data_IF_814811176833
#
_entry.id   IF_814811176833
#
_cell.length_a   1.000
_cell.length_b   1.000
_cell.length_c   1.000
_cell.angle_alpha   90.00
_cell.angle_beta   90.00
_cell.angle_gamma   90.00
#
_symmetry.space_group_name_H-M   'P 1'
#
loop_
_entity.id
_entity.type
_entity.pdbx_description
1 polymer ?
#
# COMPACT_ATOMS: atom_id res chain seq x y z
N UNK A 1 -12.52 20.62 -0.54
CA UNK A 1 -12.01 20.86 -0.02
C UNK A 1 -11.66 19.37 1.29
N UNK A 2 -10.60 19.00 0.48
CA UNK A 2 -10.87 17.61 0.85
C UNK A 2 -9.55 17.12 2.19
N UNK A 3 -10.00 17.10 3.51
CA UNK A 3 -9.19 16.71 4.36
C UNK A 3 -8.42 15.83 4.66
N UNK A 4 -7.58 15.79 4.35
CA UNK A 4 -6.30 14.25 4.96
C UNK A 4 -6.07 14.77 6.44
N UNK A 5 -6.55 13.44 7.36
CA UNK A 5 -5.77 14.04 8.65
C UNK A 5 -4.95 12.72 8.90
N UNK A 6 -3.13 13.28 9.17
CA UNK A 6 -2.56 12.90 9.43
C UNK A 6 -1.85 12.90 10.75
N UNK A 7 -1.92 11.46 11.69
CA UNK A 7 -1.16 11.52 12.55
C UNK A 7 0.05 10.99 12.72
N UNK A 8 1.04 11.72 13.30
CA UNK A 8 2.24 11.40 13.73
C UNK A 8 2.60 10.41 14.97
N UNK A 9 2.81 9.07 15.13
CA UNK A 9 2.66 8.32 16.67
C UNK A 9 4.20 7.80 16.43
N UNK A 10 4.36 8.33 17.64
CA UNK A 10 6.32 7.64 18.26
C UNK A 10 5.74 6.47 19.18
N UNK A 11 6.29 5.59 18.58
CA UNK A 11 5.83 4.44 19.37
C UNK A 11 7.64 4.02 20.32
N UNK A 12 7.97 4.14 21.35
CA UNK A 12 9.15 3.72 21.78
C UNK A 12 9.41 2.68 22.49
N UNK A 13 9.82 1.77 21.86
CA UNK A 13 10.31 0.22 21.75
C UNK A 13 11.67 0.47 22.62
N UNK A 14 10.93 0.55 24.48
CA UNK A 14 12.21 0.07 25.21
C UNK A 14 13.07 -0.88 24.61
N UNK A 15 14.22 -1.01 24.65
CA UNK A 15 15.27 -2.30 24.59
C UNK A 15 15.35 -2.79 26.02
N UNK A 16 14.51 -4.06 26.17
CA UNK A 16 14.01 -4.79 27.11
C UNK A 16 15.63 -5.54 27.23
N UNK A 17 16.34 -5.30 28.35
CA UNK A 17 17.31 -6.17 28.67
C UNK A 17 16.69 -7.04 29.80
N UNK A 18 17.19 -8.23 30.00
CA UNK A 18 16.54 -9.56 30.49
C UNK A 18 15.97 -9.05 31.68
N UNK A 19 15.13 -9.52 32.00
CA UNK A 19 14.48 -10.06 33.46
C UNK A 19 12.96 -10.48 33.59
N UNK A 20 13.02 -11.85 33.38
CA UNK A 20 11.85 -12.41 34.07
C UNK A 20 10.49 -12.97 33.17
N UNK A 21 10.32 -14.35 32.65
CA UNK A 21 9.51 -14.94 32.26
C UNK A 21 7.92 -14.85 32.14
N UNK A 22 7.72 -13.84 33.08
CA UNK A 22 6.21 -13.93 33.25
C UNK A 22 5.37 -13.09 33.07
N UNK A 23 5.57 -12.55 31.53
CA UNK A 23 4.49 -11.39 30.76
C UNK A 23 3.78 -12.13 29.58
N UNK A 24 4.44 -13.48 29.15
CA UNK A 24 4.50 -14.35 28.12
C UNK A 24 3.39 -14.88 28.04
N UNK A 25 2.28 -15.43 29.25
CA UNK A 25 0.93 -16.11 29.29
C UNK A 25 -0.28 -14.76 28.87
N UNK A 26 0.54 -13.53 29.83
CA UNK A 26 -0.46 -12.14 29.61
C UNK A 26 -0.53 -11.48 28.40
N UNK A 27 0.63 -11.82 27.46
CA UNK A 27 0.77 -11.09 26.30
C UNK A 27 0.42 -12.15 24.96
N UNK A 28 0.18 -13.10 25.58
CA UNK A 28 -0.36 -14.26 24.67
C UNK A 28 -2.77 -14.38 24.66
N UNK A 29 -3.06 -14.10 26.05
CA UNK A 29 -3.59 -13.95 26.77
C UNK A 29 -4.53 -12.46 25.93
N UNK A 30 -3.73 -11.10 25.71
CA UNK A 30 -4.71 -10.43 24.85
C UNK A 30 -4.04 -10.37 23.48
N UNK A 31 -3.42 -11.56 23.00
CA UNK A 31 -3.60 -11.48 21.91
C UNK A 31 -4.29 -12.77 20.95
N UNK A 32 -4.34 -13.65 22.01
CA UNK A 32 -5.88 -14.75 21.62
C UNK A 32 -7.55 -13.72 22.03
N UNK A 33 -7.40 -13.50 22.79
CA UNK A 33 -8.43 -11.80 22.58
C UNK A 33 -8.58 -11.07 21.61
N UNK A 34 -7.28 -10.54 21.65
CA UNK A 34 -7.55 -9.73 19.61
C UNK A 34 -7.96 -10.58 19.12
N UNK A 35 -7.83 -11.67 18.53
CA UNK A 35 -7.80 -12.81 17.50
C UNK A 35 -9.37 -12.89 17.49
N UNK A 36 -9.59 -13.09 18.95
CA UNK A 36 -11.39 -13.32 19.32
C UNK A 36 -12.08 -12.26 19.25
N UNK A 37 -11.50 -11.12 19.09
CA UNK A 37 -12.03 -9.84 19.11
C UNK A 37 -12.46 -9.83 17.45
N UNK A 38 -10.96 -9.99 16.60
CA UNK A 38 -10.97 -9.87 15.27
C UNK A 38 -12.05 -10.97 14.73
N UNK A 39 -12.16 -12.05 15.25
CA UNK A 39 -12.77 -13.26 14.84
C UNK A 39 -14.01 -13.12 14.18
N UNK A 40 -15.01 -11.97 14.61
CA UNK A 40 -15.93 -11.28 14.33
C UNK A 40 -16.31 -10.42 13.07
N UNK A 41 -14.98 -10.27 12.64
CA UNK A 41 -14.29 -8.73 11.74
C UNK A 41 -14.06 -9.55 10.64
N UNK A 42 -14.06 -11.33 10.24
CA UNK A 42 -13.88 -11.84 9.22
C UNK A 42 -14.94 -11.61 7.80
N UNK A 43 -16.12 -10.88 8.27
CA UNK A 43 -17.14 -10.34 6.89
C UNK A 43 -16.72 -9.47 6.37
N UNK A 44 -15.69 -8.90 6.63
CA UNK A 44 -15.27 -7.47 5.17
C UNK A 44 -13.83 -7.66 5.06
N UNK A 45 -13.24 -8.75 5.62
CA UNK A 45 -11.68 -8.50 5.09
C UNK A 45 -10.97 -9.18 4.12
N UNK A 46 -11.15 -8.61 2.81
CA UNK A 46 -10.80 -9.55 2.03
C UNK A 46 -9.03 -9.81 1.93
N UNK A 47 -8.98 -11.27 2.08
CA UNK A 47 -7.13 -11.98 1.87
C UNK A 47 -6.57 -11.57 0.94
N UNK A 48 -5.95 -10.68 1.14
CA UNK A 48 -4.51 -9.96 -0.09
C UNK A 48 -4.02 -10.99 0.35
N UNK A 49 -3.41 -12.16 -0.68
CA UNK A 49 -2.02 -13.57 -0.28
C UNK A 49 -1.02 -12.28 -0.88
N UNK A 50 -0.13 -11.73 -0.17
CA UNK A 50 1.30 -11.22 -0.60
C UNK A 50 2.18 -12.18 -0.61
N UNK A 51 2.70 -12.96 -1.89
CA UNK A 51 3.64 -14.04 -2.03
C UNK A 51 5.01 -13.05 -1.11
N UNK A 52 5.34 -13.29 -0.61
CA UNK A 52 6.87 -13.34 -0.06
C UNK A 52 7.85 -14.27 -0.97
N UNK A 53 8.44 -13.31 -1.93
CA UNK A 53 9.51 -13.82 -2.11
C UNK A 53 10.68 -13.07 -2.63
N UNK A 54 12.00 -13.50 -2.45
CA UNK A 54 13.12 -12.70 -2.47
C UNK A 54 13.88 -11.98 -4.18
N UNK A 55 13.11 -12.67 -4.97
CA UNK A 55 13.82 -12.59 -6.54
C UNK A 55 12.62 -11.92 -7.54
N UNK A 56 12.32 -10.63 -7.74
CA UNK A 56 11.73 -10.07 -8.31
C UNK A 56 12.05 -10.52 -9.88
N UNK A 57 11.66 -11.09 -10.59
CA UNK A 57 11.70 -11.01 -12.18
C UNK A 57 11.70 -10.13 -13.34
N UNK A 58 12.16 -10.06 -14.31
CA UNK A 58 12.00 -9.16 -15.20
C UNK A 58 10.28 -8.82 -15.09
N UNK A 59 9.57 -9.35 -15.55
CA UNK A 59 8.14 -9.22 -14.98
C UNK A 59 7.47 -9.80 -13.92
N UNK A 60 6.68 -9.81 -13.12
CA UNK A 60 6.03 -10.26 -11.92
C UNK A 60 4.42 -9.77 -11.74
N UNK A 61 3.72 -10.38 -11.73
CA UNK A 61 2.13 -10.02 -11.08
C UNK A 61 2.18 -10.29 -9.34
N UNK A 62 1.62 -8.82 -9.23
CA UNK A 62 1.56 -8.44 -7.69
C UNK A 62 0.32 -8.12 -6.81
N UNK A 63 -0.77 -8.67 -7.49
CA UNK A 63 -1.92 -8.46 -6.93
C UNK A 63 -2.97 -8.99 -8.22
N UNK A 64 -3.73 -9.27 -7.95
CA UNK A 64 -5.10 -10.09 -8.69
C UNK A 64 -6.36 -9.76 -7.97
N UNK A 65 -6.83 -9.34 -8.68
CA UNK A 65 -8.48 -9.48 -8.02
C UNK A 65 -9.99 -9.50 -9.27
N UNK A 66 -10.80 -9.99 -9.15
CA UNK A 66 -12.15 -10.33 -9.45
C UNK A 66 -12.91 -9.04 -9.67
N UNK A 67 -13.40 -8.65 -10.65
CA UNK A 67 -14.25 -7.01 -10.78
C UNK A 67 -15.80 -8.01 -10.94
N UNK A 68 -16.89 -6.99 -10.78
CA UNK A 68 -18.01 -7.36 -10.49
C UNK A 68 -18.83 -8.14 -11.74
N UNK A 69 -17.98 -7.96 -12.93
CA UNK A 69 -18.39 -8.07 -14.20
C UNK A 69 -17.82 -9.63 -14.62
N UNK A 70 -16.96 -10.46 -13.49
CA UNK A 70 -16.32 -11.73 -14.32
C UNK A 70 -15.02 -11.44 -14.65
N UNK A 71 -14.71 -9.98 -14.63
CA UNK A 71 -12.93 -9.53 -15.87
C UNK A 71 -12.29 -9.42 -14.39
N UNK A 72 -10.59 -9.62 -14.91
CA UNK A 72 -10.20 -9.19 -13.52
C UNK A 72 -9.18 -8.22 -13.95
N UNK A 73 -8.40 -7.85 -12.65
CA UNK A 73 -7.84 -7.20 -12.70
C UNK A 73 -6.16 -7.74 -12.02
N UNK A 74 -4.91 -6.91 -12.56
CA UNK A 74 -3.70 -7.49 -12.07
C UNK A 74 -2.94 -6.07 -12.17
N UNK A 75 -2.25 -5.97 -11.38
CA UNK A 75 -0.84 -5.34 -10.83
C UNK A 75 0.25 -5.70 -11.23
N UNK A 76 0.77 -5.47 -12.50
CA UNK A 76 2.15 -5.82 -12.96
C UNK A 76 3.25 -4.87 -12.33
N UNK A 77 4.65 -5.57 -12.51
CA UNK A 77 5.60 -4.89 -12.00
C UNK A 77 6.85 -5.46 -13.14
N UNK A 78 7.25 -4.54 -13.87
CA UNK A 78 8.43 -4.69 -15.17
C UNK A 78 9.75 -4.07 -14.95
N UNK A 79 10.92 -4.64 -14.66
CA UNK A 79 12.12 -3.95 -14.20
C UNK A 79 13.00 -4.88 -13.74
N UNK A 80 14.21 -4.12 -13.96
CA UNK A 80 15.45 -5.28 -13.42
C UNK A 80 15.35 -5.70 -11.74
N UNK A 81 15.87 -7.22 -11.54
CA UNK A 81 16.37 -7.48 -10.23
C UNK A 81 16.52 -6.51 -8.75
N UNK A 82 16.15 -6.28 -7.94
CA UNK A 82 16.79 -5.45 -6.87
C UNK A 82 16.38 -6.30 -6.09
N UNK A 83 17.62 -5.66 -4.65
CA UNK A 83 17.38 -6.28 -3.26
C UNK A 83 16.83 -5.59 -1.96
N UNK A 84 17.03 -3.74 -2.72
CA UNK A 84 16.38 -2.92 -1.71
C UNK A 84 15.22 -2.34 -2.14
N UNK A 85 14.00 -2.08 -1.11
CA UNK A 85 12.88 -1.39 -1.21
C UNK A 85 12.29 -0.59 -2.11
N UNK A 86 14.33 0.72 -1.69
CA UNK A 86 14.02 1.92 -2.29
C UNK A 86 14.79 1.70 -3.52
N UNK A 87 15.48 1.21 -3.72
CA UNK A 87 15.60 0.92 -5.16
C UNK A 87 14.98 0.51 -6.58
N UNK A 88 13.31 -0.50 -5.58
CA UNK A 88 12.77 -1.31 -5.97
C UNK A 88 11.51 0.32 -6.84
N UNK A 89 11.76 1.03 -5.44
CA UNK A 89 11.11 2.59 -6.14
C UNK A 89 11.25 3.35 -7.50
N UNK A 90 12.52 2.97 -7.25
CA UNK A 90 13.15 4.12 -8.42
C UNK A 90 13.08 3.59 -9.70
N UNK A 91 13.09 2.27 -9.72
CA UNK A 91 13.30 1.42 -11.02
C UNK A 91 12.26 0.43 -11.77
N UNK A 92 11.84 -0.04 -10.64
CA UNK A 92 10.39 -0.71 -11.48
C UNK A 92 9.29 0.24 -11.64
N UNK A 93 8.40 -0.08 -13.01
CA UNK A 93 7.48 -0.03 -14.03
C UNK A 93 6.28 -0.36 -13.03
N UNK A 94 4.91 0.12 -12.81
CA UNK A 94 3.74 -0.32 -12.83
C UNK A 94 3.08 -0.51 -13.18
N UNK A 95 2.24 -1.50 -13.88
CA UNK A 95 0.80 -0.84 -14.81
C UNK A 95 -0.26 -1.92 -14.28
N UNK A 96 -1.29 -1.36 -14.01
CA UNK A 96 -2.38 -2.53 -13.97
C UNK A 96 -3.25 -2.70 -15.34
N UNK A 97 -3.66 -4.06 -15.61
CA UNK A 97 -3.83 -4.57 -16.75
C UNK A 97 -5.43 -5.29 -16.59
N UNK A 98 -6.67 -4.68 -16.84
CA UNK A 98 -7.78 -5.83 -17.23
C UNK A 98 -8.25 -7.04 -17.61
N UNK A 99 -8.54 -7.76 -17.84
CA UNK A 99 -8.86 -8.85 -18.46
C UNK A 99 -10.03 -9.34 -18.77
N UNK A 100 -10.51 -9.95 -19.63
CA UNK A 100 -11.74 -10.89 -19.58
C UNK A 100 -11.25 -12.07 -18.57
N UNK A 101 -12.56 -12.63 -18.42
CA UNK A 101 -12.72 -13.95 -18.06
C UNK A 101 -11.27 -15.73 -18.48
N UNK A 102 -11.37 -15.34 -19.97
CA UNK A 102 -10.50 -15.92 -20.32
C UNK A 102 -9.15 -15.63 -20.88
N UNK A 103 -8.68 -14.85 -19.57
CA UNK A 103 -7.32 -14.00 -19.44
C UNK A 103 -6.85 -13.42 -21.27
N UNK A 104 -8.01 -12.45 -21.41
CA UNK A 104 -7.45 -11.87 -22.70
C UNK A 104 -7.52 -10.17 -22.33
N UNK A 105 -6.66 -9.50 -22.79
CA UNK A 105 -6.31 -8.07 -22.50
C UNK A 105 -7.36 -7.34 -23.13
N UNK A 106 -8.09 -6.98 -22.48
CA UNK A 106 -9.33 -5.86 -22.39
C UNK A 106 -8.55 -4.39 -22.66
N UNK A 107 -7.65 -4.17 -21.93
CA UNK A 107 -7.05 -3.00 -21.34
C UNK A 107 -5.92 -2.43 -20.36
N UNK A 108 -5.14 -1.66 -20.70
CA UNK A 108 -4.35 -1.70 -19.73
C UNK A 108 -3.40 -0.16 -19.52
N UNK A 109 -2.83 -0.03 -18.05
CA UNK A 109 -2.74 1.08 -17.82
C UNK A 109 -1.52 1.45 -17.06
N UNK A 110 -0.09 2.15 -17.73
CA UNK A 110 0.90 2.16 -16.88
C UNK A 110 0.88 3.48 -16.18
N UNK A 111 1.57 3.22 -15.14
CA UNK A 111 1.62 4.05 -13.68
C UNK A 111 2.91 5.09 -13.70
N UNK A 112 2.69 5.99 -14.14
CA UNK A 112 3.30 7.19 -14.06
C UNK A 112 3.07 8.50 -13.79
N UNK A 113 4.11 8.96 -13.17
CA UNK A 113 3.88 10.53 -12.67
C UNK A 113 4.23 11.46 -13.95
N UNK A 114 3.74 12.74 -13.85
CA UNK A 114 3.24 13.91 -14.30
C UNK A 114 4.52 14.61 -14.14
N UNK A 115 5.38 14.48 -12.67
CA UNK A 115 6.07 15.25 -12.26
C UNK A 115 7.85 14.64 -12.52
N UNK A 116 8.14 15.22 -13.59
CA UNK A 116 9.82 14.51 -14.15
C UNK A 116 10.32 13.96 -13.41
N UNK A 117 10.40 14.16 -12.15
CA UNK A 117 11.52 13.40 -11.44
C UNK A 117 10.98 12.24 -10.08
N UNK A 118 9.88 12.26 -10.11
CA UNK A 118 9.05 11.00 -9.28
C UNK A 118 8.89 10.28 -10.13
N UNK A 119 8.83 9.16 -9.41
CA UNK A 119 8.27 7.53 -9.65
C UNK A 119 7.63 7.09 -8.56
N UNK A 120 6.53 5.89 -9.40
CA UNK A 120 5.29 5.84 -8.47
C UNK A 120 5.27 3.79 -8.56
N UNK A 121 5.46 3.48 -7.51
CA UNK A 121 5.37 2.04 -7.42
C UNK A 121 4.11 1.83 -6.35
N UNK A 122 3.64 1.32 -7.88
CA UNK A 122 2.18 0.76 -7.31
C UNK A 122 1.80 -0.80 -6.17
N UNK A 123 1.13 -0.40 -5.02
CA UNK A 123 1.34 -1.68 -4.05
C UNK A 123 -0.10 -2.21 -4.28
N UNK A 124 -1.33 -1.99 -4.59
CA UNK A 124 -2.16 -2.75 -4.53
C UNK A 124 -3.41 -1.58 -5.13
N UNK A 125 -4.77 -2.06 -4.93
CA UNK A 125 -5.55 -1.90 -5.54
C UNK A 125 -7.03 -1.76 -4.73
N UNK A 126 -7.88 -0.94 -4.76
CA UNK A 126 -9.50 -0.95 -4.28
C UNK A 126 -10.37 -0.32 -5.00
N UNK A 127 -11.34 -1.27 -5.09
CA UNK A 127 -12.65 -0.78 -5.74
C UNK A 127 -13.51 0.04 -4.88
N UNK A 128 -13.60 1.42 -5.57
CA UNK A 128 -14.75 2.58 -4.77
C UNK A 128 -16.19 2.60 -5.48
N UNK A 129 -17.11 2.11 -5.43
CA UNK A 129 -18.05 2.56 -6.79
C UNK A 129 -17.83 1.88 -7.77
N UNK A 130 -17.92 3.42 -8.88
CA UNK A 130 -17.34 3.22 -10.17
C UNK A 130 -15.87 3.17 -10.35
N UNK A 131 -15.20 3.60 -9.42
CA UNK A 131 -13.67 4.16 -9.14
C UNK A 131 -13.15 3.11 -8.73
N UNK A 132 -11.36 2.72 -9.57
CA UNK A 132 -10.63 2.21 -9.17
C UNK A 132 -9.54 2.54 -8.05
N UNK A 133 -9.40 2.87 -7.11
CA UNK A 133 -8.36 3.49 -6.63
C UNK A 133 -7.26 2.79 -6.46
N UNK A 134 -5.87 2.92 -7.06
CA UNK A 134 -4.20 2.85 -7.03
C UNK A 134 -3.93 3.05 -5.51
N UNK A 135 -2.87 2.87 -4.90
CA UNK A 135 -2.33 3.21 -3.77
C UNK A 135 -0.90 2.61 -4.04
N UNK A 136 -0.10 3.38 -3.51
CA UNK A 136 1.62 3.34 -3.87
C UNK A 136 1.92 4.10 -2.79
N UNK A 137 3.70 4.15 -3.33
CA UNK A 137 4.33 4.84 -2.78
C UNK A 137 5.23 5.63 -4.02
N UNK A 138 5.23 6.86 -3.85
CA UNK A 138 5.59 8.05 -5.17
C UNK A 138 7.59 8.12 -4.04
N UNK A 139 8.20 8.33 -5.22
CA UNK A 139 9.58 8.82 -4.34
C UNK A 139 10.02 9.66 -5.76
N UNK A 140 10.79 10.56 -4.77
CA UNK A 140 11.56 11.55 -6.08
C UNK A 140 12.99 11.05 -6.04
N UNK A 141 13.45 10.69 -7.12
CA UNK A 141 14.59 10.26 -8.08
C UNK A 141 15.75 10.91 -8.02
N UNK A 142 16.05 12.29 -7.10
CA UNK A 142 16.72 12.91 -6.51
C UNK A 142 16.95 12.87 -5.46
N UNK A 143 16.17 13.05 -4.42
CA UNK A 143 16.16 13.34 -2.93
C UNK A 143 15.76 12.33 -1.90
N UNK A 144 15.23 10.85 -2.84
CA UNK A 144 14.79 10.17 -2.26
C UNK A 144 13.76 9.89 -1.52
N UNK A 145 12.89 11.21 -1.34
CA UNK A 145 11.90 11.38 -0.12
C UNK A 145 10.71 10.39 -1.14
N UNK A 146 9.65 10.02 -0.03
CA UNK A 146 8.12 9.23 -0.71
C UNK A 146 8.09 9.63 0.14
N UNK A 147 6.58 9.65 -0.65
CA UNK A 147 5.12 10.31 0.06
C UNK A 147 3.90 8.77 -0.48
N UNK A 148 2.89 8.55 0.25
CA UNK A 148 1.72 7.78 -0.30
C UNK A 148 1.46 8.60 -1.70
N UNK A 149 1.11 7.77 -2.60
CA UNK A 149 0.46 8.44 -3.99
C UNK A 149 -0.63 7.63 -3.98
N UNK A 150 -2.08 8.26 -4.24
CA UNK A 150 -2.96 7.48 -4.80
C UNK A 150 -3.57 7.66 -6.25
N UNK A 151 -3.93 7.43 -6.83
CA UNK A 151 -4.24 7.24 -8.00
C UNK A 151 -5.66 6.72 -8.69
N UNK A 152 -6.68 7.41 -8.94
CA UNK A 152 -8.12 7.05 -9.26
C UNK A 152 -8.26 6.69 -10.96
N UNK A 153 -8.88 5.71 -10.89
CA UNK A 153 -9.11 5.25 -12.60
C UNK A 153 -10.43 4.98 -12.61
N UNK A 154 -11.30 5.53 -13.79
CA UNK A 154 -12.48 4.52 -14.12
C UNK A 154 -12.15 3.43 -14.21
N UNK A 155 -13.09 2.27 -14.74
CA UNK A 155 -13.37 1.18 -14.61
C UNK A 155 -12.69 0.77 -16.35
N UNK A 156 -12.50 1.57 -16.81
CA UNK A 156 -11.11 1.46 -18.46
C UNK A 156 -10.21 1.45 -18.06
N UNK A 157 -9.77 1.44 -16.94
CA UNK A 157 -8.26 2.06 -16.38
C UNK A 157 -7.88 3.47 -16.91
N UNK A 158 -8.65 4.86 -17.15
CA UNK A 158 -7.88 5.59 -17.48
C UNK A 158 -8.15 6.99 -16.16
N UNK A 159 -7.11 7.45 -15.85
CA UNK A 159 -6.10 8.27 -14.54
C UNK A 159 -7.14 8.82 -15.20
N UNK A 160 -7.79 9.40 -13.94
CA UNK A 160 -8.58 10.71 -13.41
C UNK A 160 -7.98 11.19 -12.33
N UNK A 161 -7.33 11.39 -11.63
CA UNK A 161 -6.95 12.27 -10.82
C UNK A 161 -5.55 10.97 -10.05
N UNK A 162 -4.37 12.08 -10.00
CA UNK A 162 -3.60 11.47 -8.89
C UNK A 162 -3.21 12.85 -7.89
N UNK A 163 -2.63 11.89 -6.54
CA UNK A 163 -2.74 13.05 -5.54
C UNK A 163 -1.40 12.24 -4.56
N UNK A 164 -0.59 13.00 -4.08
CA UNK A 164 0.09 12.70 -3.04
C UNK A 164 -0.46 12.85 -1.56
N UNK A 165 0.08 12.60 -0.76
CA UNK A 165 0.21 12.54 0.94
C UNK A 165 1.30 12.51 1.72
N UNK A 166 1.88 12.81 2.36
CA UNK A 166 2.71 13.25 3.49
C UNK A 166 3.60 14.25 3.05
N UNK A 167 4.85 14.07 3.63
CA UNK A 167 5.57 15.15 3.78
C UNK A 167 6.78 15.10 2.24
N UNK A 168 6.96 16.69 1.53
CA UNK A 168 7.97 16.11 0.36
C UNK A 168 9.09 16.26 1.26
N UNK A 169 9.57 15.74 1.82
CA UNK A 169 11.15 16.17 2.53
C UNK A 169 11.45 15.20 3.46
N UNK A 170 11.06 14.23 3.59
CA UNK A 170 10.90 12.91 4.35
C UNK A 170 10.58 11.55 3.80
N UNK A 171 11.28 10.16 4.14
CA UNK A 171 11.35 9.09 3.45
C UNK A 171 10.04 8.40 4.18
N UNK A 172 8.86 8.66 3.78
CA UNK A 172 7.52 8.30 4.62
C UNK A 172 6.94 6.80 3.00
N UNK A 173 7.17 5.88 3.80
CA UNK A 173 7.05 4.72 3.41
C UNK A 173 5.66 3.65 3.74
N UNK A 174 4.53 3.55 2.87
CA UNK A 174 3.58 3.20 3.12
C UNK A 174 3.35 1.46 2.68
N UNK A 175 3.34 1.21 4.07
CA UNK A 175 3.42 -0.84 3.37
C UNK A 175 1.68 -1.04 3.27
N UNK A 176 1.08 -0.31 4.18
CA UNK A 176 -1.02 -1.64 3.97
C UNK A 176 -1.51 -0.45 4.12
N UNK A 177 -2.73 -1.10 4.47
CA UNK A 177 -3.96 0.23 4.63
C UNK A 177 -5.56 -0.63 5.26
N UNK A 178 -6.49 -0.21 5.81
CA UNK A 178 -7.30 -0.86 5.76
C UNK A 178 -8.37 0.06 5.59
N UNK A 179 -9.77 -0.50 5.58
CA UNK A 179 -11.21 0.49 5.55
C UNK A 179 -11.71 0.38 7.07
N UNK A 180 -11.93 1.20 7.01
CA UNK A 180 -12.11 1.58 8.78
C UNK A 180 -14.27 1.23 8.83
N UNK A 181 -15.00 1.38 9.80
CA UNK A 181 -16.13 1.34 9.84
C UNK A 181 -17.05 2.54 9.12
N UNK A 182 -16.39 3.41 9.16
CA UNK A 182 -16.97 4.45 8.52
C UNK A 182 -16.36 4.80 6.94
N UNK A 183 -15.47 3.86 6.42
CA UNK A 183 -15.66 3.64 5.22
C UNK A 183 -14.47 4.31 4.62
N UNK A 184 -13.34 5.21 5.72
CA UNK A 184 -12.47 5.69 5.36
C UNK A 184 -11.44 4.76 5.08
N UNK A 185 -10.33 4.95 4.02
CA UNK A 185 -9.35 4.38 4.00
C UNK A 185 -8.07 4.88 4.95
N UNK A 186 -7.54 4.34 5.70
CA UNK A 186 -6.53 4.51 6.80
C UNK A 186 -5.24 3.45 5.87
N UNK A 187 -3.96 4.62 5.82
CA UNK A 187 -2.54 4.23 5.21
C UNK A 187 -2.15 4.00 6.74
N UNK A 188 -0.85 3.24 6.48
CA UNK A 188 0.21 2.88 7.58
C UNK A 188 1.60 2.71 6.82
N UNK A 189 2.02 3.83 7.19
CA UNK A 189 3.54 3.95 6.96
C UNK A 189 4.76 4.20 8.31
N UNK A 190 5.58 4.07 7.60
CA UNK A 190 7.15 4.26 8.73
C UNK A 190 8.22 5.59 8.19
N UNK A 191 8.56 6.33 9.31
CA UNK A 191 9.40 7.03 8.81
C UNK A 191 10.67 7.57 10.43
N UNK A 192 12.07 7.53 10.02
CA UNK A 192 12.71 7.41 8.51
C UNK A 192 12.59 6.25 8.49
N UNK A 193 12.51 5.28 7.08
CA UNK A 193 12.86 3.72 7.20
C UNK A 193 14.40 4.18 7.27
N UNK A 194 15.15 4.41 7.15
CA UNK A 194 16.57 4.37 7.47
C UNK A 194 17.62 4.80 8.74
N UNK A 195 16.58 4.91 9.51
CA UNK A 195 17.28 5.44 10.97
C UNK A 195 16.84 4.86 12.16
N UNK A 196 17.57 4.84 13.43
CA UNK A 196 17.50 4.11 14.67
C UNK A 196 15.61 4.63 15.14
N UNK A 197 15.29 5.72 15.00
CA UNK A 197 14.35 6.38 15.55
C UNK A 197 13.23 5.62 14.11
N UNK A 198 12.58 4.89 14.18
CA UNK A 198 11.43 4.72 13.53
C UNK A 198 9.88 5.39 14.19
N UNK A 199 9.40 6.57 12.84
CA UNK A 199 7.94 6.56 13.91
C UNK A 199 7.23 6.07 12.80
N UNK A 200 5.45 5.90 13.65
CA UNK A 200 4.52 5.63 12.47
C UNK A 200 3.95 6.66 12.44
N UNK A 201 3.70 6.51 10.81
CA UNK A 201 3.03 7.45 9.98
C UNK A 201 1.64 6.85 9.71
N UNK A 202 0.40 7.56 10.37
CA UNK A 202 -1.18 7.11 9.64
C UNK A 202 -1.69 8.55 8.78
N UNK A 203 -2.25 8.12 7.89
CA UNK A 203 -3.08 8.82 6.83
C UNK A 203 -4.37 8.30 6.69
N UNK A 204 -5.04 8.98 7.40
CA UNK A 204 -6.92 8.87 6.61
C UNK A 204 -7.36 9.78 5.79
N UNK A 205 -7.59 8.70 4.78
CA UNK A 205 -8.68 9.71 3.49
C UNK A 205 -10.03 9.24 3.21
N UNK A 206 -10.85 10.41 3.00
CA UNK A 206 -12.18 9.95 2.97
C UNK A 206 -12.60 8.82 1.63
N UNK A 207 -13.09 7.44 1.37
CA UNK A 207 -13.12 7.13 0.03
C UNK A 207 -13.93 7.60 -1.09
N UNK A 208 -14.69 9.06 -1.10
CA UNK A 208 -15.34 10.06 -1.75
C UNK A 208 -14.20 10.77 -2.47
N UNK A 209 -13.22 10.97 -1.86
CA UNK A 209 -11.84 11.52 -2.87
C UNK A 209 -11.45 12.52 -2.19
#
# INVERSE_FOLDING_TARGET
MHQSIRYKIRLKFGSVTSVGNKWKPLVGFVFILFIMLNSNFQLYCQKVITLSDPAYIDESIRRIKETDDNNLLFLKFTGPQTYSYLELMSIIESSIILTNSDLQEINSASIVSEQGNMKILAEGFIRLGDHILLHGNAVDTLTMDTQLCLIWLDLELNILQTKFYGSESEQEVFFSYCVNDQGNIVFVGEYPVSSSYQELVIIEIDSTG
#
